data_IF_402377003014
#
_entry.id   IF_402377003014
#
_cell.length_a   1.000
_cell.length_b   1.000
_cell.length_c   1.000
_cell.angle_alpha   90.00
_cell.angle_beta   90.00
_cell.angle_gamma   90.00
#
_symmetry.space_group_name_H-M   'P 1'
#
loop_
_entity.id
_entity.type
_entity.pdbx_description
1 polymer ?
2 non-polymer ?
3 water ?
#
# COMPACT_ATOMS: atom_id res chain seq x y z
N UNK A 2 -20.87 -16.75 -4.91
CA UNK A 2 -20.36 -15.96 -3.80
C UNK A 2 -19.43 -16.78 -2.93
N UNK A 3 -18.62 -16.15 -2.04
CA UNK A 3 -17.56 -15.13 -2.08
C UNK A 3 -16.28 -15.81 -2.63
N UNK A 4 -15.45 -15.10 -3.38
CA UNK A 4 -14.31 -15.73 -4.07
C UNK A 4 -13.16 -16.11 -3.12
N UNK A 5 -13.11 -15.47 -1.94
CA UNK A 5 -12.05 -15.70 -0.95
C UNK A 5 -12.53 -15.82 0.51
N UNK A 6 -12.31 -16.99 1.10
CA UNK A 6 -12.85 -17.31 2.42
C UNK A 6 -12.23 -16.52 3.58
N UNK A 7 -11.03 -15.99 3.38
CA UNK A 7 -10.20 -15.53 4.50
C UNK A 7 -10.57 -14.14 5.00
N UNK A 8 -10.86 -13.25 4.07
CA UNK A 8 -11.29 -11.92 4.45
C UNK A 8 -12.78 -11.77 4.09
N UNK A 9 -13.26 -12.69 3.25
CA UNK A 9 -14.65 -12.72 2.82
C UNK A 9 -14.93 -11.45 2.07
N UNK A 10 -14.01 -11.13 1.18
CA UNK A 10 -14.20 -10.04 0.24
C UNK A 10 -14.54 -8.71 0.92
N UNK A 11 -14.43 -8.66 2.25
CA UNK A 11 -14.66 -7.43 3.00
C UNK A 11 -13.60 -6.36 2.71
N UNK A 12 -13.79 -5.63 1.62
CA UNK A 12 -12.83 -4.64 1.19
C UNK A 12 -12.31 -3.75 2.33
N UNK A 13 -13.02 -3.71 3.45
CA UNK A 13 -12.58 -2.89 4.58
C UNK A 13 -11.57 -3.56 5.49
N UNK A 14 -11.33 -4.84 5.22
CA UNK A 14 -10.31 -5.63 5.90
C UNK A 14 -9.18 -5.90 4.92
N UNK A 15 -8.00 -6.21 5.46
CA UNK A 15 -6.85 -6.58 4.65
C UNK A 15 -6.79 -8.08 4.36
N UNK A 16 -6.08 -8.45 3.30
CA UNK A 16 -5.92 -9.86 3.06
C UNK A 16 -4.68 -10.17 2.23
N UNK A 17 -3.80 -10.97 2.83
CA UNK A 17 -2.55 -11.34 2.20
C UNK A 17 -2.75 -12.53 1.29
N UNK A 18 -3.88 -13.20 1.48
CA UNK A 18 -4.19 -14.39 0.71
C UNK A 18 -4.78 -14.00 -0.64
N UNK A 19 -5.76 -13.09 -0.64
CA UNK A 19 -6.37 -12.69 -1.91
C UNK A 19 -5.80 -11.39 -2.48
N UNK A 20 -5.32 -10.51 -1.59
CA UNK A 20 -4.73 -9.22 -1.97
C UNK A 20 -3.19 -9.24 -1.96
N UNK A 21 -2.60 -8.05 -1.79
CA UNK A 21 -1.15 -7.98 -1.72
C UNK A 21 -0.65 -8.84 -0.58
N UNK A 22 0.13 -9.86 -0.90
CA UNK A 22 0.54 -10.81 0.14
C UNK A 22 1.47 -10.21 1.20
N UNK A 23 1.91 -8.97 1.00
CA UNK A 23 2.75 -8.33 2.00
C UNK A 23 2.03 -7.24 2.81
N UNK A 24 1.25 -6.37 2.16
CA UNK A 24 0.59 -5.32 2.93
C UNK A 24 -0.86 -5.70 3.08
N UNK A 25 -1.27 -6.67 2.27
CA UNK A 25 -2.63 -7.16 2.28
C UNK A 25 -3.62 -6.12 1.81
N UNK A 26 -3.11 -5.08 1.16
CA UNK A 26 -3.96 -4.04 0.62
C UNK A 26 -4.44 -4.36 -0.79
N UNK A 27 -5.64 -3.89 -1.13
CA UNK A 27 -6.23 -4.24 -2.42
C UNK A 27 -6.00 -3.23 -3.56
N UNK A 28 -5.37 -2.10 -3.27
CA UNK A 28 -5.11 -1.07 -4.29
C UNK A 28 -4.19 -1.50 -5.43
N UNK A 29 -4.34 -0.86 -6.58
CA UNK A 29 -3.30 -0.84 -7.61
C UNK A 29 -2.98 -2.18 -8.24
N UNK A 30 -4.00 -2.85 -8.79
CA UNK A 30 -3.95 -4.18 -9.40
C UNK A 30 -2.97 -4.19 -10.55
N UNK A 31 -3.08 -3.17 -11.38
CA UNK A 31 -2.10 -2.89 -12.41
C UNK A 31 -0.68 -3.08 -11.83
N UNK A 32 -0.49 -2.70 -10.57
CA UNK A 32 0.83 -2.77 -9.96
C UNK A 32 1.05 -4.00 -9.07
N UNK A 33 0.20 -5.00 -9.22
CA UNK A 33 0.38 -6.26 -8.50
C UNK A 33 0.93 -7.38 -9.39
N UNK A 34 1.76 -8.22 -8.77
CA UNK A 34 2.36 -9.36 -9.44
C UNK A 34 1.82 -10.64 -8.87
N UNK A 35 1.60 -11.60 -9.75
CA UNK A 35 1.16 -12.93 -9.37
C UNK A 35 2.31 -13.90 -9.53
N UNK A 36 2.82 -14.44 -8.43
CA UNK A 36 3.86 -15.43 -8.58
C UNK A 36 3.33 -16.73 -9.19
N UNK A 37 3.74 -17.03 -10.42
CA UNK A 37 3.22 -18.19 -11.17
C UNK A 37 3.24 -19.54 -10.41
N UNK A 38 4.16 -19.66 -9.45
CA UNK A 38 4.24 -20.87 -8.64
C UNK A 38 3.93 -20.66 -7.14
N UNK A 39 3.27 -19.57 -6.79
CA UNK A 39 2.84 -19.33 -5.40
C UNK A 39 1.47 -18.70 -5.49
N UNK A 40 1.24 -18.08 -6.63
CA UNK A 40 -0.07 -17.60 -7.01
C UNK A 40 -0.63 -16.44 -6.17
N UNK A 41 0.04 -16.10 -5.07
CA UNK A 41 -0.32 -14.92 -4.28
C UNK A 41 0.07 -13.70 -5.09
N UNK A 42 -0.41 -12.53 -4.67
CA UNK A 42 -0.15 -11.29 -5.39
C UNK A 42 0.72 -10.31 -4.59
N UNK A 43 1.52 -9.52 -5.31
CA UNK A 43 2.49 -8.61 -4.69
C UNK A 43 2.54 -7.20 -5.31
N UNK A 44 2.39 -6.18 -4.49
CA UNK A 44 2.60 -4.81 -4.95
C UNK A 44 4.05 -4.65 -5.35
N UNK A 45 4.34 -4.35 -6.61
CA UNK A 45 5.73 -4.12 -7.00
C UNK A 45 6.50 -3.25 -6.00
N UNK A 46 5.80 -2.36 -5.30
CA UNK A 46 6.45 -1.43 -4.37
C UNK A 46 6.55 -1.96 -2.95
N UNK A 47 5.94 -3.11 -2.71
CA UNK A 47 6.02 -3.72 -1.41
C UNK A 47 7.21 -4.70 -1.39
N UNK A 48 7.62 -5.10 -2.59
CA UNK A 48 8.77 -5.97 -2.76
C UNK A 48 10.02 -5.39 -2.16
N UNK A 49 11.06 -6.20 -2.22
CA UNK A 49 12.37 -5.89 -1.70
C UNK A 49 13.35 -6.71 -2.52
N UNK A 50 14.12 -6.01 -3.36
CA UNK A 50 13.91 -4.57 -3.50
C UNK A 50 12.56 -4.29 -4.19
N UNK A 51 12.03 -3.07 -4.04
CA UNK A 51 10.81 -2.66 -4.73
C UNK A 51 11.11 -2.34 -6.19
N UNK A 52 10.17 -2.60 -7.08
CA UNK A 52 10.37 -2.34 -8.51
C UNK A 52 9.74 -1.02 -9.00
N UNK A 53 10.51 -0.23 -9.76
CA UNK A 53 10.02 1.07 -10.25
C UNK A 53 8.86 0.83 -11.18
N UNK A 54 8.84 -0.35 -11.76
CA UNK A 54 7.76 -0.65 -12.67
C UNK A 54 7.67 -2.13 -12.87
N UNK A 55 6.57 -2.56 -13.46
CA UNK A 55 6.33 -3.98 -13.64
C UNK A 55 7.42 -4.56 -14.53
N UNK A 56 7.73 -5.86 -14.35
CA UNK A 56 8.68 -6.50 -15.25
C UNK A 56 8.02 -6.71 -16.60
N UNK A 57 8.83 -6.76 -17.65
CA UNK A 57 8.34 -7.12 -18.97
C UNK A 57 8.35 -8.65 -19.12
N UNK A 58 9.33 -9.29 -18.49
CA UNK A 58 9.43 -10.75 -18.51
C UNK A 58 8.16 -11.33 -17.89
N UNK A 59 7.07 -11.25 -18.66
CA UNK A 59 5.71 -11.54 -18.20
C UNK A 59 5.52 -12.77 -17.26
N UNK A 60 6.56 -13.55 -17.02
CA UNK A 60 6.46 -14.64 -16.04
C UNK A 60 7.27 -14.38 -14.75
N UNK A 61 6.59 -13.95 -13.69
CA UNK A 61 7.28 -13.51 -12.48
C UNK A 61 7.26 -14.61 -11.41
N UNK A 62 8.26 -14.61 -10.51
CA UNK A 62 8.24 -15.51 -9.36
C UNK A 62 8.56 -14.80 -8.04
N UNK A 63 7.68 -14.97 -7.06
CA UNK A 63 7.78 -14.27 -5.80
C UNK A 63 9.05 -14.61 -5.01
N UNK A 64 9.37 -13.80 -3.99
CA UNK A 64 10.54 -13.96 -3.11
C UNK A 64 10.34 -15.10 -2.13
N UNK A 65 9.14 -15.64 -2.13
CA UNK A 65 8.81 -16.79 -1.30
C UNK A 65 9.23 -18.04 -2.13
N UNK A 66 9.56 -17.80 -3.40
CA UNK A 66 9.86 -18.84 -4.39
C UNK A 66 10.97 -18.41 -5.36
N UNK B 2 -5.75 7.66 25.49
CA UNK B 2 -6.67 6.90 24.67
C UNK B 2 -7.21 7.68 23.49
N UNK B 3 -7.63 6.93 22.45
CA UNK B 3 -7.17 6.79 21.05
C UNK B 3 -6.71 8.05 20.32
N UNK B 4 -5.60 7.97 19.59
CA UNK B 4 -5.02 9.17 18.97
C UNK B 4 -5.83 9.67 17.76
N UNK B 5 -6.63 8.77 17.17
CA UNK B 5 -7.44 9.08 15.97
C UNK B 5 -8.87 8.54 16.00
N UNK B 6 -9.83 9.46 15.99
CA UNK B 6 -11.24 9.12 16.16
C UNK B 6 -11.87 8.34 15.01
N UNK B 7 -11.28 8.41 13.82
CA UNK B 7 -11.96 7.99 12.60
C UNK B 7 -11.93 6.49 12.35
N UNK B 8 -10.79 5.88 12.63
CA UNK B 8 -10.68 4.45 12.49
C UNK B 8 -10.53 3.84 13.89
N UNK B 9 -10.23 4.71 14.86
CA UNK B 9 -10.09 4.31 16.26
C UNK B 9 -8.95 3.33 16.35
N UNK B 10 -7.86 3.69 15.69
CA UNK B 10 -6.62 2.96 15.82
C UNK B 10 -6.76 1.46 15.51
N UNK B 11 -7.91 1.05 14.99
CA UNK B 11 -8.14 -0.33 14.59
C UNK B 11 -7.27 -0.74 13.40
N UNK B 12 -6.04 -1.13 13.68
CA UNK B 12 -5.10 -1.47 12.64
C UNK B 12 -5.68 -2.37 11.54
N UNK B 13 -6.79 -3.04 11.83
CA UNK B 13 -7.41 -3.92 10.84
C UNK B 13 -8.32 -3.22 9.85
N UNK B 14 -8.57 -1.94 10.12
CA UNK B 14 -9.31 -1.04 9.23
C UNK B 14 -8.34 -0.06 8.59
N UNK B 15 -8.75 0.49 7.45
CA UNK B 15 -7.97 1.53 6.78
C UNK B 15 -8.30 2.94 7.28
N UNK B 16 -7.38 3.87 7.07
CA UNK B 16 -7.69 5.22 7.44
C UNK B 16 -6.86 6.24 6.66
N UNK B 17 -7.57 7.08 5.92
CA UNK B 17 -6.94 8.11 5.11
C UNK B 17 -6.62 9.33 5.94
N UNK B 18 -7.24 9.39 7.11
CA UNK B 18 -7.08 10.54 7.99
C UNK B 18 -5.80 10.39 8.81
N UNK B 19 -5.62 9.22 9.43
CA UNK B 19 -4.41 9.00 10.23
C UNK B 19 -3.29 8.29 9.48
N UNK B 20 -3.66 7.45 8.50
CA UNK B 20 -2.69 6.69 7.69
C UNK B 20 -2.45 7.32 6.31
N UNK B 21 -2.04 6.48 5.35
CA UNK B 21 -1.81 6.97 4.00
C UNK B 21 -3.09 7.55 3.48
N UNK B 22 -3.09 8.84 3.18
CA UNK B 22 -4.33 9.52 2.79
C UNK B 22 -4.89 9.05 1.44
N UNK B 23 -4.15 8.20 0.73
CA UNK B 23 -4.65 7.67 -0.53
C UNK B 23 -5.07 6.19 -0.47
N UNK B 24 -4.27 5.33 0.17
CA UNK B 24 -4.66 3.92 0.21
C UNK B 24 -5.17 3.62 1.60
N UNK B 25 -4.88 4.54 2.51
CA UNK B 25 -5.34 4.43 3.88
C UNK B 25 -4.67 3.28 4.59
N UNK B 26 -3.58 2.79 4.01
CA UNK B 26 -2.82 1.73 4.62
C UNK B 26 -1.76 2.24 5.57
N UNK B 27 -1.49 1.49 6.64
CA UNK B 27 -0.57 1.95 7.66
C UNK B 27 0.90 1.52 7.50
N UNK B 28 1.20 0.69 6.50
CA UNK B 28 2.57 0.21 6.25
C UNK B 28 3.58 1.29 5.89
N UNK B 29 4.85 1.05 6.20
CA UNK B 29 5.96 1.75 5.55
C UNK B 29 6.07 3.23 5.87
N UNK B 30 6.12 3.56 7.16
CA UNK B 30 6.16 4.91 7.72
C UNK B 30 7.35 5.67 7.18
N UNK B 31 8.48 4.99 7.22
CA UNK B 31 9.69 5.46 6.56
C UNK B 31 9.34 6.01 5.16
N UNK B 32 8.37 5.38 4.49
CA UNK B 32 8.02 5.79 3.13
C UNK B 32 6.76 6.68 3.05
N UNK B 33 6.33 7.22 4.18
CA UNK B 33 5.22 8.17 4.18
C UNK B 33 5.68 9.62 4.29
N UNK B 34 4.94 10.49 3.60
CA UNK B 34 5.19 11.93 3.62
C UNK B 34 4.07 12.64 4.33
N UNK B 35 4.45 13.65 5.10
CA UNK B 35 3.50 14.51 5.79
C UNK B 35 3.45 15.85 5.09
N UNK B 36 2.33 16.18 4.46
CA UNK B 36 2.25 17.50 3.87
C UNK B 36 2.19 18.60 4.93
N UNK B 37 3.24 19.41 5.02
CA UNK B 37 3.38 20.43 6.07
C UNK B 37 2.16 21.38 6.24
N UNK B 38 1.41 21.57 5.16
CA UNK B 38 0.20 22.38 5.21
C UNK B 38 -1.12 21.61 4.96
N UNK B 39 -1.12 20.30 5.13
CA UNK B 39 -2.35 19.50 5.01
C UNK B 39 -2.25 18.43 6.08
N UNK B 40 -1.01 18.16 6.44
CA UNK B 40 -0.70 17.34 7.59
C UNK B 40 -1.08 15.86 7.48
N UNK B 41 -1.84 15.49 6.45
CA UNK B 41 -2.14 14.10 6.16
C UNK B 41 -0.85 13.45 5.68
N UNK B 42 -0.85 12.12 5.63
CA UNK B 42 0.34 11.37 5.24
C UNK B 42 0.16 10.62 3.91
N UNK B 43 1.26 10.48 3.16
CA UNK B 43 1.23 9.87 1.82
C UNK B 43 2.35 8.86 1.54
N UNK B 44 1.99 7.66 1.10
CA UNK B 44 2.98 6.71 0.64
C UNK B 44 3.65 7.27 -0.59
N UNK B 45 4.97 7.50 -0.56
CA UNK B 45 5.65 7.97 -1.77
C UNK B 45 5.23 7.22 -3.03
N UNK B 46 4.81 5.96 -2.88
CA UNK B 46 4.45 5.14 -4.04
C UNK B 46 2.98 5.21 -4.40
N UNK B 47 2.21 5.88 -3.57
CA UNK B 47 0.80 6.04 -3.85
C UNK B 47 0.60 7.34 -4.63
N UNK B 48 1.58 8.24 -4.50
CA UNK B 48 1.58 9.49 -5.22
C UNK B 48 1.50 9.30 -6.71
N UNK B 49 1.40 10.44 -7.38
CA UNK B 49 1.28 10.52 -8.81
C UNK B 49 1.86 11.88 -9.21
N UNK B 50 3.02 11.84 -9.87
CA UNK B 50 3.69 10.55 -10.07
C UNK B 50 4.19 9.98 -8.73
N UNK B 51 4.45 8.67 -8.67
CA UNK B 51 5.04 8.04 -7.48
C UNK B 51 6.52 8.35 -7.42
N UNK B 52 7.07 8.47 -6.22
CA UNK B 52 8.50 8.76 -6.05
C UNK B 52 9.36 7.52 -5.72
N UNK B 53 10.48 7.36 -6.44
CA UNK B 53 11.37 6.19 -6.23
C UNK B 53 11.91 6.24 -4.83
N UNK B 54 11.95 7.42 -4.27
CA UNK B 54 12.48 7.54 -2.93
C UNK B 54 12.05 8.82 -2.34
N UNK B 55 12.24 8.94 -1.04
CA UNK B 55 11.78 10.13 -0.33
C UNK B 55 12.53 11.35 -0.86
N UNK B 56 11.91 12.54 -0.80
CA UNK B 56 12.64 13.75 -1.18
C UNK B 56 13.65 14.08 -0.10
N UNK B 57 14.72 14.75 -0.50
CA UNK B 57 15.69 15.29 0.45
C UNK B 57 15.22 16.67 0.96
N UNK B 58 14.57 17.42 0.07
CA UNK B 58 14.00 18.72 0.44
C UNK B 58 13.00 18.51 1.56
N UNK B 59 13.54 18.22 2.75
CA UNK B 59 12.78 17.81 3.94
C UNK B 59 11.41 18.51 4.21
N UNK B 60 11.06 19.55 3.44
CA UNK B 60 9.72 20.15 3.56
C UNK B 60 8.80 19.85 2.35
N UNK B 61 7.92 18.87 2.50
CA UNK B 61 7.11 18.38 1.39
C UNK B 61 5.71 19.00 1.41
N UNK B 62 5.06 19.11 0.24
CA UNK B 62 3.66 19.56 0.18
C UNK B 62 2.80 18.68 -0.72
N UNK B 63 1.69 18.19 -0.18
CA UNK B 63 0.87 17.22 -0.87
C UNK B 63 0.23 17.77 -2.16
N UNK B 64 -0.33 16.88 -3.00
CA UNK B 64 -0.98 17.21 -4.28
C UNK B 64 -2.35 17.80 -4.05
N UNK B 65 -2.77 17.79 -2.79
CA UNK B 65 -4.02 18.41 -2.38
C UNK B 65 -3.70 19.91 -2.12
N UNK B 66 -2.40 20.23 -2.12
CA UNK B 66 -1.87 21.56 -1.76
C UNK B 66 -0.63 21.94 -2.59
X LIG C 1 -9.23 -12.45 1.22
X LIG D 1 1.52 -4.24 -0.77
X LIG E 1 5.45 -17.22 -5.24
X LIG F 1 4.14 -15.68 2.67
X LIG G 1 -0.76 4.51 0.17
X LIG H 1 -7.59 6.67 11.77
X LIG I 1 -1.21 18.59 1.98
X LIG J 1 -7.95 14.36 0.25
#
# INVERSE_FOLDING_TARGET
SGPSCKHCKDDVNRLCRVCACHLCGGRQDPDKQLMCDECDMAFHIYCLDPPLSSVPSEDEWYCPECRNDA
SGPSCKHCKDDVNRLCRVCACHLCGGRQDPDKQLMCDECDMAFHIYCLDPPLSSVPSEDEWYCPECRNDA
ZN ZN
ZN ZN
ZN ZN
ZN ZN
ZN ZN
ZN ZN
ZN ZN
ZN ZN
#
